data_IF_596972986775
#
_entry.id   IF_596972986775
#
_cell.length_a   1.000
_cell.length_b   1.000
_cell.length_c   1.000
_cell.angle_alpha   90.00
_cell.angle_beta   90.00
_cell.angle_gamma   90.00
#
_symmetry.space_group_name_H-M   'P 1'
#
loop_
_entity.id
_entity.type
_entity.pdbx_description
1 polymer ?
#
# COMPACT_ATOMS: atom_id res chain seq x y z
N UNK A 1 -5.08 23.32 -2.74
CA UNK A 1 -3.90 23.52 -1.81
C UNK A 1 -2.64 22.52 -1.97
N UNK A 2 -1.45 23.54 -1.63
CA UNK A 2 0.05 23.06 -2.28
C UNK A 2 0.10 21.72 -1.09
N UNK A 3 0.69 20.35 -1.48
CA UNK A 3 1.46 20.01 -0.63
C UNK A 3 1.90 20.26 1.00
N UNK A 4 2.62 21.56 1.06
CA UNK A 4 3.24 22.33 2.08
C UNK A 4 2.08 22.73 2.82
N UNK A 5 0.53 23.51 2.43
CA UNK A 5 -0.06 23.86 2.62
C UNK A 5 -0.68 22.82 3.63
N UNK A 6 -0.99 21.16 3.38
CA UNK A 6 -1.70 20.24 4.25
C UNK A 6 -0.46 19.46 4.83
N UNK A 7 0.46 19.90 4.63
CA UNK A 7 1.28 19.71 5.41
C UNK A 7 1.40 20.22 6.86
N UNK A 8 1.30 21.70 6.36
CA UNK A 8 1.26 22.79 7.71
C UNK A 8 -0.16 22.56 8.60
N UNK A 9 -1.13 22.57 7.80
CA UNK A 9 -2.34 22.05 8.50
C UNK A 9 -2.38 20.98 9.46
N UNK A 10 -2.11 19.70 9.14
CA UNK A 10 -1.78 18.63 9.43
C UNK A 10 -0.84 18.62 10.98
N UNK A 11 0.66 19.14 10.66
CA UNK A 11 1.68 19.23 11.66
C UNK A 11 0.91 20.34 12.64
N UNK A 12 0.12 20.80 12.25
CA UNK A 12 -0.54 21.75 13.68
C UNK A 12 -1.34 21.86 14.41
N UNK A 13 -2.37 20.63 13.55
CA UNK A 13 -2.95 19.49 14.64
C UNK A 13 -2.84 18.45 14.87
N UNK A 14 -1.36 17.41 14.91
CA UNK A 14 -1.26 16.65 15.03
C UNK A 14 0.41 16.75 15.25
N UNK A 15 1.05 17.66 15.42
CA UNK A 15 2.31 17.71 15.31
C UNK A 15 3.13 16.87 15.61
N UNK A 16 4.09 16.41 16.15
CA UNK A 16 5.05 15.40 15.91
C UNK A 16 4.75 14.12 15.37
N UNK A 17 3.61 13.61 15.61
CA UNK A 17 3.01 12.56 14.87
C UNK A 17 2.98 12.64 13.29
N UNK A 18 3.27 13.83 12.39
CA UNK A 18 3.33 14.46 11.57
C UNK A 18 5.00 14.05 10.80
N UNK A 19 5.81 13.07 10.73
CA UNK A 19 7.24 12.83 10.92
C UNK A 19 7.63 13.91 9.95
N UNK A 20 7.37 13.67 8.65
CA UNK A 20 8.27 14.62 7.32
C UNK A 20 7.48 14.95 6.40
N UNK A 21 7.87 16.01 5.44
CA UNK A 21 7.27 16.26 4.05
C UNK A 21 8.23 16.23 3.19
N UNK A 22 7.97 15.77 1.83
CA UNK A 22 8.54 15.64 0.68
C UNK A 22 7.96 16.51 0.02
N UNK A 23 7.65 17.53 -0.20
CA UNK A 23 6.99 18.28 -1.54
C UNK A 23 7.93 18.65 -2.50
N UNK A 24 9.00 18.42 -2.77
CA UNK A 24 9.60 18.37 -3.77
C UNK A 24 10.21 17.14 -4.52
N UNK A 25 9.51 16.01 -4.16
CA UNK A 25 9.25 15.01 -4.97
C UNK A 25 8.33 15.19 -6.39
N UNK A 26 8.25 14.13 -7.39
CA UNK A 26 7.55 14.24 -8.47
C UNK A 26 6.02 13.92 -8.02
N UNK A 27 5.79 13.00 -7.01
CA UNK A 27 4.80 12.81 -6.15
C UNK A 27 4.47 13.02 -5.14
N UNK A 28 4.68 14.69 -4.64
CA UNK A 28 4.63 15.60 -3.01
C UNK A 28 4.02 14.20 -2.67
N UNK A 29 4.82 14.01 -0.41
CA UNK A 29 4.05 13.37 0.10
C UNK A 29 4.46 13.23 1.63
N UNK A 30 3.73 13.04 2.47
CA UNK A 30 4.03 13.40 3.65
C UNK A 30 3.48 12.21 4.59
N UNK A 31 4.78 11.64 5.23
CA UNK A 31 5.20 10.79 6.46
C UNK A 31 4.36 11.00 7.88
N UNK A 32 3.70 9.64 7.70
CA UNK A 32 2.26 9.83 8.93
C UNK A 32 2.74 8.87 9.82
N UNK A 33 2.54 8.79 10.95
CA UNK A 33 2.92 7.84 12.47
C UNK A 33 2.07 7.08 11.77
N UNK A 34 2.96 5.67 12.23
CA UNK A 34 1.28 4.76 12.09
C UNK A 34 0.08 4.65 12.76
N UNK A 35 0.32 5.03 14.44
CA UNK A 35 -0.62 5.34 15.24
C UNK A 35 -1.55 6.26 15.03
N UNK A 36 -0.86 7.04 14.36
CA UNK A 36 -2.09 8.62 13.50
C UNK A 36 -2.46 8.48 12.35
N UNK A 37 -2.61 7.48 11.91
CA UNK A 37 -3.26 7.24 10.31
C UNK A 37 -4.80 7.54 10.47
N UNK A 38 -4.86 6.58 11.23
CA UNK A 38 -6.89 6.51 11.40
C UNK A 38 -7.28 8.67 10.97
N UNK A 39 -6.62 9.13 12.51
CA UNK A 39 -7.47 10.13 13.04
C UNK A 39 -6.97 10.95 11.61
N UNK A 40 -5.31 11.01 11.45
CA UNK A 40 -5.09 11.94 9.97
C UNK A 40 -5.57 11.49 9.06
N UNK A 41 -6.29 10.90 8.49
CA UNK A 41 -7.62 10.22 7.53
C UNK A 41 -8.94 11.11 8.09
N UNK A 42 -9.03 10.64 8.71
CA UNK A 42 -10.89 11.16 9.01
C UNK A 42 -10.40 12.89 9.52
N UNK A 43 -9.61 13.56 9.84
CA UNK A 43 -9.07 14.46 9.65
C UNK A 43 -9.28 15.38 8.06
N UNK A 44 -8.58 14.57 7.30
CA UNK A 44 -8.17 15.33 5.98
C UNK A 44 -9.35 15.01 5.24
N UNK A 45 -10.45 13.55 5.89
CA UNK A 45 -12.05 14.06 4.78
C UNK A 45 -12.79 14.71 5.35
N UNK A 46 -12.96 15.54 6.70
CA UNK A 46 -13.97 15.89 6.84
C UNK A 46 -13.91 17.47 7.20
N UNK A 47 -12.46 17.58 7.48
CA UNK A 47 -12.18 19.00 7.30
C UNK A 47 -12.68 20.24 6.05
N UNK A 48 -12.76 21.22 6.26
CA UNK A 48 -13.48 22.14 5.77
C UNK A 48 -12.62 22.28 4.32
N UNK A 49 -11.24 22.92 4.65
CA UNK A 49 -10.46 23.15 3.63
C UNK A 49 -9.54 22.10 2.98
N UNK A 50 -10.08 20.54 3.43
CA UNK A 50 -8.95 19.49 2.87
C UNK A 50 -10.25 19.00 2.23
N UNK A 51 -11.03 18.46 2.43
CA UNK A 51 -12.31 17.49 1.73
C UNK A 51 -11.61 16.50 0.86
N UNK A 52 -10.88 15.48 1.14
CA UNK A 52 -10.02 14.55 0.37
C UNK A 52 -11.01 13.41 0.37
N UNK A 53 -12.14 13.41 0.10
CA UNK A 53 -13.62 12.48 -0.58
C UNK A 53 -12.90 11.17 -1.08
N UNK A 54 -11.85 11.55 -1.62
CA UNK A 54 -11.26 10.12 -3.01
C UNK A 54 -10.29 9.35 -2.31
N UNK A 55 -10.32 7.90 -1.61
CA UNK A 55 -9.09 7.29 -1.44
C UNK A 55 -8.70 6.56 -3.23
N UNK A 56 -8.00 7.22 -4.08
CA UNK A 56 -7.48 6.68 -5.20
C UNK A 56 -7.00 5.30 -5.22
N UNK A 57 -5.93 5.07 -4.32
CA UNK A 57 -5.10 3.97 -4.26
C UNK A 57 -4.37 3.88 -2.91
N UNK A 58 -4.79 2.66 -2.40
CA UNK A 58 -3.76 2.39 -1.62
C UNK A 58 -2.68 1.10 -1.66
N UNK A 59 -1.88 1.00 -1.32
CA UNK A 59 -0.58 0.62 -1.74
C UNK A 59 0.65 -0.38 -0.80
N UNK A 60 0.83 -1.21 -0.50
CA UNK A 60 1.65 -2.05 0.06
C UNK A 60 3.11 -1.44 -0.53
N UNK A 61 4.05 -1.40 0.43
CA UNK A 61 5.71 -1.31 -0.01
C UNK A 61 6.78 -1.85 0.73
N UNK A 62 7.23 -2.53 -0.05
CA UNK A 62 8.76 -3.37 0.69
C UNK A 62 9.72 -2.72 0.63
N UNK A 63 10.68 -2.14 1.22
CA UNK A 63 11.64 -1.35 1.66
C UNK A 63 12.92 -2.21 1.73
N UNK A 64 12.49 -3.44 1.88
CA UNK A 64 13.68 -4.45 1.75
C UNK A 64 14.22 -5.35 3.46
N UNK A 65 14.67 -6.49 3.28
CA UNK A 65 14.64 -7.31 4.54
C UNK A 65 14.95 -6.57 5.68
N UNK A 66 16.09 -5.64 5.34
CA UNK A 66 16.46 -5.04 6.84
C UNK A 66 16.19 -3.73 7.16
N UNK A 67 14.63 -3.42 6.27
CA UNK A 67 13.77 -2.78 6.68
C UNK A 67 12.68 -2.74 6.87
N UNK A 68 11.64 -1.80 6.74
CA UNK A 68 10.44 -1.49 7.13
C UNK A 68 9.68 -2.15 6.01
N UNK A 69 8.22 -2.27 6.28
CA UNK A 69 7.15 -2.35 5.06
C UNK A 69 6.11 -0.87 5.22
N UNK A 70 5.57 -0.52 4.24
CA UNK A 70 4.93 0.55 4.27
C UNK A 70 3.50 0.63 3.24
N UNK A 71 2.90 1.39 3.92
CA UNK A 71 1.72 1.38 3.17
C UNK A 71 1.94 3.40 2.31
N UNK A 72 1.13 3.45 1.33
CA UNK A 72 1.26 4.74 0.50
C UNK A 72 -0.68 4.73 0.34
N UNK A 73 -0.94 5.97 0.41
CA UNK A 73 -2.03 6.31 0.41
C UNK A 73 -2.33 7.18 -0.51
N UNK A 74 -2.43 6.99 -1.64
CA UNK A 74 -2.98 8.10 -2.70
C UNK A 74 -4.18 8.89 -2.45
N UNK A 75 -4.30 9.91 -2.18
CA UNK A 75 -5.81 10.89 -1.64
C UNK A 75 -5.87 12.18 -2.84
N UNK A 76 -6.84 12.34 -3.17
CA UNK A 76 -7.99 13.16 -3.92
C UNK A 76 -8.48 13.89 -3.38
N UNK A 77 -9.22 14.95 -3.32
CA UNK A 77 -10.26 16.07 -3.41
C UNK A 77 -10.94 16.33 -4.63
N UNK A 78 -12.42 15.82 -4.95
CA UNK A 78 -12.86 15.92 -6.17
C UNK A 78 -13.28 17.18 -6.01
N UNK A 79 -13.99 17.76 -5.24
CA UNK A 79 -14.81 19.01 -4.80
C UNK A 79 -13.74 20.29 -5.00
N UNK A 80 -12.76 19.94 -4.10
CA UNK A 80 -10.95 21.03 -4.41
C UNK A 80 -10.27 20.95 -5.01
N UNK A 81 -10.22 19.75 -5.93
CA UNK A 81 -9.08 19.30 -7.20
C UNK A 81 -7.57 19.67 -6.90
N UNK A 82 -7.61 18.72 -4.98
CA UNK A 82 -6.30 18.96 -4.83
C UNK A 82 -6.02 17.32 -4.76
N UNK A 83 -4.52 16.84 -4.63
CA UNK A 83 -4.08 15.23 -4.41
C UNK A 83 -2.82 15.66 -3.44
N UNK A 84 -2.61 14.79 -2.24
CA UNK A 84 -1.87 14.11 -1.63
C UNK A 84 -1.35 13.08 -1.37
N UNK A 85 -0.47 12.70 -1.00
CA UNK A 85 -0.14 10.90 -0.75
C UNK A 85 0.48 11.13 0.69
N UNK A 86 -0.12 10.12 1.68
CA UNK A 86 0.87 9.87 2.44
C UNK A 86 1.29 8.60 2.93
N UNK A 87 2.56 8.82 3.30
CA UNK A 87 3.04 7.51 3.75
C UNK A 87 3.09 6.70 4.97
N UNK A 88 3.05 5.50 5.12
CA UNK A 88 2.98 5.16 6.81
C UNK A 88 4.11 4.03 6.98
N UNK A 89 5.07 3.94 7.59
CA UNK A 89 5.79 2.96 7.69
C UNK A 89 5.86 2.07 9.30
N UNK A 90 6.14 1.05 8.88
CA UNK A 90 5.98 -0.21 10.33
C UNK A 90 7.23 -1.23 10.00
N UNK A 91 7.34 -1.39 11.45
CA UNK A 91 8.58 -2.82 11.19
C UNK A 91 7.66 -3.92 10.36
N UNK A 92 8.63 -4.28 9.75
CA UNK A 92 8.55 -5.76 9.24
C UNK A 92 7.82 -6.97 9.52
N UNK A 93 8.23 -7.39 11.09
CA UNK A 93 7.68 -8.39 12.01
C UNK A 93 6.39 -7.38 13.19
N UNK A 94 5.32 -8.02 13.26
CA UNK A 94 4.47 -7.12 13.70
C UNK A 94 4.07 -5.86 13.81
N UNK A 95 3.95 -5.32 12.24
CA UNK A 95 3.57 -3.52 12.23
C UNK A 95 2.25 -3.89 11.83
N UNK A 96 1.78 -3.05 12.96
CA UNK A 96 0.37 -2.95 12.57
C UNK A 96 -0.14 -1.12 12.10
N UNK A 97 -1.00 -1.66 11.46
CA UNK A 97 -1.18 -0.28 10.77
C UNK A 97 -3.04 0.16 10.97
N UNK A 98 -3.83 0.94 11.85
CA UNK A 98 -4.78 1.06 11.86
C UNK A 98 -5.40 1.24 10.71
N UNK A 99 -6.80 0.59 10.09
CA UNK A 99 -7.27 0.37 9.02
C UNK A 99 -8.40 1.96 8.64
N UNK A 100 -8.66 2.27 7.42
CA UNK A 100 -9.03 3.81 7.08
C UNK A 100 -10.49 3.04 6.14
N UNK A 101 -11.02 1.99 6.62
CA UNK A 101 -11.88 1.26 5.58
C UNK A 101 -13.40 2.01 6.03
N UNK A 102 -13.52 2.42 7.36
CA UNK A 102 -14.41 3.25 7.35
C UNK A 102 -14.67 4.83 6.94
N UNK A 103 -13.74 4.91 6.51
CA UNK A 103 -13.49 6.30 6.39
C UNK A 103 -13.64 6.48 4.75
N UNK A 104 -12.91 5.37 4.17
CA UNK A 104 -13.29 5.38 2.69
C UNK A 104 -13.52 4.12 2.54
N UNK A 105 -14.10 3.26 1.85
CA UNK A 105 -14.74 1.85 1.27
C UNK A 105 -13.98 1.39 0.73
N UNK A 106 -13.11 2.08 -0.30
CA UNK A 106 -11.96 1.48 -0.83
C UNK A 106 -11.41 0.72 -0.52
N UNK A 107 -10.85 1.64 0.95
CA UNK A 107 -9.43 0.57 1.60
C UNK A 107 -10.28 -0.37 2.17
N UNK A 108 -11.10 -1.14 1.82
CA UNK A 108 -11.65 -2.54 2.47
C UNK A 108 -10.54 -3.53 1.50
N UNK A 109 -10.74 -3.54 0.07
CA UNK A 109 -10.27 -4.22 -0.94
C UNK A 109 -8.76 -3.68 -0.92
N UNK A 110 -8.32 -2.40 -0.88
CA UNK A 110 -6.74 -2.32 -1.11
C UNK A 110 -6.01 -2.63 0.49
N UNK A 111 -6.95 -2.55 1.32
CA UNK A 111 -6.14 -3.19 2.72
C UNK A 111 -5.92 -4.79 2.98
N UNK A 112 -6.60 -5.16 2.15
CA UNK A 112 -6.65 -6.78 2.05
C UNK A 112 -5.80 -7.39 1.20
N UNK A 113 -5.49 -6.50 -0.25
CA UNK A 113 -4.17 -6.82 -1.09
C UNK A 113 -2.99 -6.66 -0.22
N UNK A 114 -3.05 -5.64 0.73
CA UNK A 114 -1.52 -4.95 0.47
C UNK A 114 -1.83 -6.56 2.24
N UNK A 115 -2.30 -6.78 2.72
CA UNK A 115 -2.35 -7.98 3.58
C UNK A 115 -1.97 -9.55 2.79
N UNK A 116 -2.47 -9.70 1.61
CA UNK A 116 -2.46 -10.77 1.03
C UNK A 116 -1.60 -10.67 0.06
N UNK A 117 -0.55 -9.78 -0.13
CA UNK A 117 0.78 -9.78 -0.71
C UNK A 117 2.16 -9.08 -0.48
N UNK A 118 2.10 -8.53 0.91
CA UNK A 118 2.82 -7.97 2.15
C UNK A 118 3.00 -8.46 3.15
N UNK A 119 1.93 -9.34 3.49
CA UNK A 119 1.73 -9.76 4.83
C UNK A 119 1.67 -8.52 5.77
N UNK A 120 0.81 -7.57 5.65
CA UNK A 120 0.94 -6.31 6.33
C UNK A 120 -0.51 -6.07 7.17
N UNK A 121 -0.67 -5.95 8.41
CA UNK A 121 -2.31 -6.53 9.41
C UNK A 121 -2.52 -4.69 9.18
N UNK A 122 -3.64 -5.05 9.49
CA UNK A 122 -4.69 -3.69 9.79
C UNK A 122 -5.43 -3.85 11.10
N UNK A 123 -5.23 -3.04 11.87
CA UNK A 123 -6.30 -3.20 13.06
C UNK A 123 -7.42 -2.78 12.35
N UNK A 124 -8.11 -3.31 13.44
CA UNK A 124 -10.02 -3.21 13.09
C UNK A 124 -10.82 -3.42 11.93
N UNK A 125 -9.86 -4.09 11.07
CA UNK A 125 -10.66 -4.41 9.25
C UNK A 125 -11.81 -5.45 9.50
N UNK A 126 -12.45 -5.26 8.71
CA UNK A 126 -13.87 -5.85 9.33
C UNK A 126 -13.53 -7.11 9.02
N UNK A 127 -12.98 -7.69 7.67
CA UNK A 127 -12.84 -8.66 6.89
C UNK A 127 -11.19 -8.88 6.43
N UNK A 128 -10.60 -8.94 7.08
CA UNK A 128 -8.86 -9.13 7.12
C UNK A 128 -8.45 -10.54 7.00
N UNK A 129 -9.10 -11.46 5.27
CA UNK A 129 -8.69 -11.98 4.64
C UNK A 129 -8.06 -11.87 3.61
N UNK A 130 -7.29 -13.03 3.01
CA UNK A 130 -6.82 -13.18 1.51
C UNK A 130 -7.77 -12.80 0.51
N UNK A 131 -7.35 -12.42 -0.71
CA UNK A 131 -8.74 -11.43 -1.59
C UNK A 131 -7.57 -12.24 -3.65
N UNK A 132 -6.76 -11.85 -3.49
CA UNK A 132 -5.82 -12.32 -4.55
C UNK A 132 -5.62 -13.71 -4.74
N UNK A 133 -4.81 -14.33 -3.56
CA UNK A 133 -4.40 -15.96 -3.44
C UNK A 133 -4.72 -16.62 -2.91
N UNK A 134 -5.03 -17.74 -3.07
CA UNK A 134 -5.89 -19.14 -2.19
C UNK A 134 -5.26 -18.92 -0.83
N UNK A 135 -6.44 -19.13 0.09
CA UNK A 135 -6.22 -19.19 1.46
C UNK A 135 -4.76 -20.38 2.22
N UNK A 136 -4.53 -21.27 1.53
CA UNK A 136 -3.32 -21.82 1.42
C UNK A 136 -2.21 -21.83 0.78
N UNK A 137 -1.84 -20.60 0.80
CA UNK A 137 -0.98 -20.18 -0.45
C UNK A 137 0.23 -19.69 0.81
N UNK A 138 1.75 -20.05 0.99
CA UNK A 138 2.57 -19.87 2.00
C UNK A 138 3.01 -18.57 1.51
N UNK A 139 3.36 -17.79 2.38
CA UNK A 139 3.73 -16.14 2.36
C UNK A 139 3.14 -15.26 1.42
N UNK A 140 4.10 -14.26 1.22
CA UNK A 140 3.47 -12.73 0.55
C UNK A 140 4.39 -12.94 -0.47
N UNK A 141 4.04 -12.76 -2.10
CA UNK A 141 4.82 -12.97 -2.37
C UNK A 141 5.58 -11.81 -3.53
N UNK A 142 4.57 -10.45 -2.89
CA UNK A 142 5.62 -9.25 -3.40
C UNK A 142 6.49 -8.77 -2.05
N UNK A 143 7.07 -9.85 -1.29
CA UNK A 143 8.17 -9.51 -0.34
C UNK A 143 9.57 -9.82 -1.33
N UNK A 144 10.41 -8.77 -1.02
CA UNK A 144 11.62 -9.14 -1.83
C UNK A 144 12.18 -10.20 -1.67
N UNK A 145 12.31 -10.95 0.15
CA UNK A 145 13.01 -12.18 0.12
C UNK A 145 11.91 -13.21 0.20
N UNK A 146 10.68 -12.68 -0.43
CA UNK A 146 9.98 -14.13 -0.51
C UNK A 146 10.39 -15.40 -1.48
N UNK A 147 10.85 -16.59 -0.85
CA UNK A 147 10.78 -17.74 -1.70
C UNK A 147 9.93 -18.05 -2.39
N UNK A 148 9.55 -18.61 -3.97
CA UNK A 148 8.46 -19.22 -4.17
C UNK A 148 8.64 -20.75 -4.18
N UNK A 149 7.49 -21.43 -3.52
CA UNK A 149 7.37 -22.63 -3.27
C UNK A 149 7.82 -23.63 -4.98
N UNK A 150 8.28 -24.77 -4.74
CA UNK A 150 8.34 -25.38 -5.29
C UNK A 150 7.47 -26.70 -5.95
N UNK A 151 6.47 -26.62 -4.75
CA UNK A 151 5.31 -27.51 -5.37
C UNK A 151 3.50 -26.80 -4.69
N UNK A 152 2.94 -26.79 -5.39
CA UNK A 152 1.60 -26.11 -4.76
C UNK A 152 0.53 -27.73 -5.05
N UNK A 153 -0.08 -28.15 -4.41
CA UNK A 153 -1.07 -28.93 -4.56
C UNK A 153 -0.85 -30.45 -4.94
N UNK A 154 0.61 -30.52 -4.93
CA UNK A 154 1.68 -31.77 -5.78
C UNK A 154 1.91 -31.51 -7.18
N UNK A 155 1.32 -30.15 -7.72
CA UNK A 155 2.03 -29.58 -8.99
C UNK A 155 3.20 -28.88 -8.52
N UNK A 156 3.92 -28.91 -9.77
CA UNK A 156 5.49 -28.12 -9.87
C UNK A 156 5.07 -26.14 -9.86
N UNK A 157 5.85 -26.23 -9.52
CA UNK A 157 5.93 -24.40 -9.68
C UNK A 157 6.88 -24.21 -10.34
N UNK A 158 6.69 -23.47 -11.85
CA UNK A 158 7.36 -23.25 -12.83
C UNK A 158 8.53 -21.74 -12.13
N UNK A 159 9.69 -21.99 -12.24
CA UNK A 159 10.42 -20.72 -11.80
C UNK A 159 10.81 -20.18 -12.92
N UNK A 160 11.07 -18.84 -13.21
CA UNK A 160 12.14 -18.06 -14.07
C UNK A 160 13.13 -18.50 -14.81
N UNK A 161 12.88 -19.14 -15.64
CA UNK A 161 14.46 -20.33 -16.68
C UNK A 161 13.88 -21.35 -16.30
N UNK A 162 12.85 -22.20 -15.84
CA UNK A 162 12.12 -23.31 -16.24
C UNK A 162 12.43 -23.27 -17.29
N UNK A 163 12.35 -24.23 -18.54
CA UNK A 163 11.30 -24.74 -20.01
C UNK A 163 10.24 -24.65 -19.85
N UNK A 164 9.67 -23.68 -21.16
CA UNK A 164 7.86 -23.68 -21.26
C UNK A 164 7.62 -24.99 -20.81
N UNK A 165 6.51 -25.21 -20.06
CA UNK A 165 6.03 -26.00 -20.03
C UNK A 165 5.07 -26.26 -21.76
N UNK A 166 4.49 -27.61 -22.24
CA UNK A 166 4.22 -27.40 -23.27
C UNK A 166 3.13 -26.50 -23.41
N UNK A 167 2.87 -25.34 -24.49
CA UNK A 167 1.47 -25.05 -24.43
C UNK A 167 2.44 -23.58 -24.40
N UNK A 168 3.42 -22.83 -23.64
CA UNK A 168 3.12 -21.70 -23.49
C UNK A 168 3.85 -20.83 -24.22
N UNK A 169 4.64 -21.43 -25.30
CA UNK A 169 5.06 -20.52 -27.07
C UNK A 169 3.75 -19.27 -27.32
N UNK A 170 3.22 -19.17 -26.87
CA UNK A 170 2.09 -18.11 -27.55
C UNK A 170 2.41 -16.66 -27.15
N UNK A 171 3.55 -16.69 -26.38
CA UNK A 171 3.74 -15.04 -25.76
C UNK A 171 5.11 -14.87 -25.96
N UNK A 172 5.76 -15.58 -26.53
CA UNK A 172 7.48 -14.24 -26.85
C UNK A 172 7.01 -13.44 -28.52
N UNK A 173 7.04 -12.55 -27.37
CA UNK A 173 7.62 -10.86 -27.91
C UNK A 173 8.84 -11.45 -28.84
N UNK A 174 8.96 -11.79 -29.96
CA UNK A 174 10.29 -11.52 -30.89
C UNK A 174 10.63 -10.14 -30.55
N UNK A 175 11.51 -9.71 -29.49
CA UNK A 175 11.94 -8.68 -30.18
C UNK A 175 12.76 -8.44 -31.09
N UNK A 176 12.15 -8.01 -31.91
CA UNK A 176 13.10 -7.72 -33.47
C UNK A 176 13.72 -6.41 -33.74
N UNK A 177 15.01 -7.02 -33.12
CA UNK A 177 16.48 -6.02 -33.05
C UNK A 177 15.89 -4.74 -34.78
N UNK A 178 16.43 -3.97 -34.50
CA UNK A 178 16.27 -2.92 -35.54
C UNK A 178 17.48 -3.38 -36.56
#
# INVERSE_FOLDING_TARGET
MTPEEVYNALHQHFGERIVSCNAKAVDPYIVVEASAIHAVADYLRHDHDLQFDSLMCLSGVDYGPEKTLGVVYNLHSTTLRHKITLKVEVPRHDGMVPTVCDIWHTAEWHEREAYDLFGMCFENHPDHRRILLPDDWEGHPLLKDYQVQEFYHGIKVPYVGDPPSIGMDVYRYQDSEP
#
